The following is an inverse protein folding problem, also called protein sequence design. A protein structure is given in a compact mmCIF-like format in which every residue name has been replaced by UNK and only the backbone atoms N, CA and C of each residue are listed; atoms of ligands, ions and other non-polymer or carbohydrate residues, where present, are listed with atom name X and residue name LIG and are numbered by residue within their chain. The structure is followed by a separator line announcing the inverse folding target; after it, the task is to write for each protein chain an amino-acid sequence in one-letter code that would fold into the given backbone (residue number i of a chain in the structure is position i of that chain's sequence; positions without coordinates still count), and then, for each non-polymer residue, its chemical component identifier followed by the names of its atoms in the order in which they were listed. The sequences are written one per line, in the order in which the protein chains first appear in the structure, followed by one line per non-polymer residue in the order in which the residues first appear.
data_IF_628997340816
#
_entry.id   IF_628997340816
#
_cell.length_a   1.000
_cell.length_b   1.000
_cell.length_c   1.000
_cell.angle_alpha   90.00
_cell.angle_beta   90.00
_cell.angle_gamma   90.00
#
_symmetry.space_group_name_H-M   'P 1'
#
loop_
_entity.id
_entity.type
_entity.pdbx_description
1 polymer ?
#
# COMPACT_ATOMS: atom_id res chain seq x y z
N UNK A 1 31.16 22.14 28.94
CA UNK A 1 30.62 22.38 27.86
C UNK A 1 30.14 20.38 27.51
N UNK A 2 29.14 20.55 27.62
CA UNK A 2 28.00 19.46 26.86
C UNK A 2 28.11 18.87 25.73
N UNK A 3 29.10 18.01 25.17
CA UNK A 3 29.43 17.33 23.74
C UNK A 3 27.56 16.89 23.90
N UNK A 4 27.49 17.56 22.09
CA UNK A 4 26.30 16.69 21.34
C UNK A 4 26.93 15.74 21.16
N UNK A 5 25.41 14.51 21.37
CA UNK A 5 25.45 13.53 20.53
C UNK A 5 25.18 13.02 19.53
N UNK A 6 26.28 12.85 18.53
CA UNK A 6 26.06 12.33 17.31
C UNK A 6 25.50 11.49 17.41
N UNK A 7 23.97 11.59 16.36
CA UNK A 7 23.38 10.91 15.98
C UNK A 7 23.80 9.60 14.99
N UNK A 8 23.80 8.15 15.65
CA UNK A 8 24.40 7.33 15.42
C UNK A 8 23.29 6.42 14.43
N UNK A 9 23.10 6.46 13.02
CA UNK A 9 21.85 5.67 12.38
C UNK A 9 22.48 4.45 11.81
N UNK A 10 21.64 2.88 12.32
CA UNK A 10 21.79 1.68 11.82
C UNK A 10 22.49 1.70 10.61
N UNK A 11 23.46 1.46 9.59
CA UNK A 11 23.58 0.54 8.44
C UNK A 11 22.99 -0.05 7.69
N UNK A 12 21.85 -1.38 8.51
CA UNK A 12 20.62 -1.73 8.74
C UNK A 12 19.29 -1.08 7.74
N UNK A 13 19.18 -0.19 8.45
CA UNK A 13 18.01 0.49 7.87
C UNK A 13 18.00 1.05 5.84
N UNK A 14 19.12 1.39 6.14
CA UNK A 14 19.47 1.67 4.78
C UNK A 14 19.61 0.78 3.44
N UNK A 15 20.04 -0.24 3.91
CA UNK A 15 19.98 -1.19 3.21
C UNK A 15 18.95 -1.81 2.80
N UNK A 16 17.76 -1.81 3.94
CA UNK A 16 16.28 -2.29 3.91
C UNK A 16 15.21 -1.64 3.33
N UNK A 17 15.88 0.10 3.24
CA UNK A 17 15.27 0.99 2.34
C UNK A 17 15.70 0.82 0.97
N UNK A 18 16.63 0.40 0.77
CA UNK A 18 17.89 0.53 -0.98
C UNK A 18 16.98 -0.80 -1.20
N UNK A 19 16.71 -1.87 -0.61
CA UNK A 19 15.80 -3.28 -0.88
C UNK A 19 14.35 -3.04 -1.47
N UNK A 20 13.90 -2.11 -0.55
CA UNK A 20 12.46 -1.69 -0.81
C UNK A 20 12.37 -0.81 -2.30
N UNK A 21 13.33 -0.37 -2.18
CA UNK A 21 13.83 0.60 -3.30
C UNK A 21 14.19 -0.30 -4.89
N UNK A 22 15.09 -1.10 -4.62
CA UNK A 22 15.13 -2.05 -6.12
C UNK A 22 13.47 -2.77 -6.16
N UNK A 23 12.83 -3.69 -4.93
CA UNK A 23 11.90 -4.06 -5.28
C UNK A 23 10.49 -3.24 -6.11
N UNK A 24 10.69 -1.98 -5.63
CA UNK A 24 9.47 -0.98 -6.26
C UNK A 24 9.90 -0.71 -7.55
N UNK A 25 11.14 -0.52 -8.30
CA UNK A 25 11.30 -0.53 -9.29
C UNK A 25 11.94 -1.54 -9.97
N UNK A 26 11.52 -2.60 -10.17
CA UNK A 26 11.20 -3.86 -10.16
C UNK A 26 9.88 -4.34 -10.41
N UNK A 27 8.91 -3.57 -9.53
CA UNK A 27 7.21 -3.82 -9.32
C UNK A 27 7.09 -2.73 -10.74
N UNK A 28 7.43 -1.57 -10.96
CA UNK A 28 7.22 -0.65 -11.81
C UNK A 28 7.75 -1.19 -13.50
N UNK A 29 8.99 -1.79 -13.46
CA UNK A 29 8.95 -2.50 -14.43
C UNK A 29 8.53 -3.44 -15.14
N UNK A 30 8.41 -4.47 -14.35
CA UNK A 30 7.03 -5.60 -14.42
C UNK A 30 5.72 -4.80 -14.67
N UNK A 31 5.18 -3.55 -14.23
CA UNK A 31 3.95 -3.04 -14.54
C UNK A 31 3.84 -2.47 -16.43
N UNK A 32 5.66 -2.51 -16.96
CA UNK A 32 5.38 -1.91 -17.93
C UNK A 32 4.89 -2.78 -19.58
N UNK A 33 5.19 -3.98 -18.78
CA UNK A 33 4.75 -4.84 -19.88
C UNK A 33 3.47 -6.01 -20.11
N UNK A 34 2.93 -5.55 -19.27
CA UNK A 34 1.40 -6.72 -19.29
C UNK A 34 0.17 -5.88 -18.74
N UNK A 35 -1.00 -6.04 -19.45
CA UNK A 35 -2.18 -5.36 -19.66
C UNK A 35 -2.56 -4.01 -18.44
N UNK A 36 -2.43 -2.90 -18.79
CA UNK A 36 -2.56 -1.81 -17.51
C UNK A 36 -4.02 -2.38 -16.63
N UNK A 37 -4.12 -2.51 -15.51
CA UNK A 37 -5.08 -2.59 -14.80
C UNK A 37 -5.56 -1.54 -14.19
N UNK A 38 -6.39 -0.83 -14.79
CA UNK A 38 -6.41 0.86 -13.87
C UNK A 38 -7.12 0.38 -12.59
N UNK A 39 -6.43 1.35 -11.94
CA UNK A 39 -7.38 1.51 -10.44
C UNK A 39 -7.77 2.43 -10.34
N UNK A 40 -9.22 2.57 -9.74
CA UNK A 40 -10.23 3.39 -9.60
C UNK A 40 -10.33 3.91 -7.99
N UNK A 41 -9.48 4.79 -7.78
CA UNK A 41 -8.95 5.48 -6.75
C UNK A 41 -9.80 6.14 -5.99
N UNK A 42 -11.04 6.77 -6.59
CA UNK A 42 -12.07 7.46 -6.29
C UNK A 42 -13.23 6.50 -5.44
N UNK A 43 -13.99 5.03 -6.54
CA UNK A 43 -13.91 3.78 -5.73
C UNK A 43 -13.20 3.05 -4.39
N UNK A 44 -12.33 3.14 -4.92
CA UNK A 44 -10.90 2.55 -3.55
C UNK A 44 -10.86 3.83 -1.96
N UNK A 45 -11.32 5.21 -2.42
CA UNK A 45 -11.51 5.75 -1.24
C UNK A 45 -12.70 5.80 -0.74
N UNK A 46 -13.89 5.74 -1.56
CA UNK A 46 -15.10 5.22 -0.87
C UNK A 46 -15.50 3.99 -0.18
N UNK A 47 -14.95 2.73 -0.62
CA UNK A 47 -15.16 1.49 -0.12
C UNK A 47 -14.42 1.65 1.20
N UNK A 48 -12.94 2.45 1.47
CA UNK A 48 -12.44 2.17 2.80
C UNK A 48 -13.11 3.54 3.56
N UNK A 49 -13.51 4.28 2.95
CA UNK A 49 -14.59 5.53 4.19
C UNK A 49 -15.75 5.10 4.60
N UNK A 50 -16.40 4.01 3.80
CA UNK A 50 -17.33 3.25 4.25
C UNK A 50 -17.01 2.07 5.32
N UNK A 51 -16.25 1.20 4.73
CA UNK A 51 -15.53 0.02 6.14
C UNK A 51 -15.25 1.41 7.19
N UNK A 52 -14.29 2.27 7.21
CA UNK A 52 -14.50 2.99 8.80
C UNK A 52 -15.52 3.23 9.62
N UNK A 53 -16.78 3.60 8.16
CA UNK A 53 -18.29 3.96 8.97
C UNK A 53 -18.92 2.43 9.71
N UNK A 54 -18.84 1.75 8.85
CA UNK A 54 -19.15 0.29 9.45
C UNK A 54 -18.06 -0.02 10.87
N UNK A 55 -17.10 0.06 11.19
CA UNK A 55 -16.67 -0.11 12.36
C UNK A 55 -16.61 1.32 13.36
N UNK A 56 -18.11 1.80 12.80
CA UNK A 56 -18.31 3.50 13.96
C UNK A 56 -17.44 3.07 15.71
N UNK A 57 -17.40 2.24 16.17
CA UNK A 57 -17.43 2.41 17.62
C UNK A 57 -15.56 1.88 17.61
N UNK A 58 -14.79 1.43 16.74
CA UNK A 58 -13.44 0.96 16.95
C UNK A 58 -13.15 1.41 15.74
N UNK A 59 -12.72 2.58 14.98
CA UNK A 59 -12.04 2.58 13.66
C UNK A 59 -11.10 2.32 13.49
N UNK A 60 -9.75 2.39 14.55
CA UNK A 60 -8.66 1.79 14.67
C UNK A 60 -8.54 0.35 14.69
N UNK A 61 -9.46 -0.71 14.19
CA UNK A 61 -9.34 -1.79 13.82
C UNK A 61 -9.40 -1.70 12.48
N UNK A 62 -9.34 -1.27 11.37
CA UNK A 62 -9.47 -0.79 10.25
C UNK A 62 -7.89 -0.94 10.25
N UNK A 63 -7.10 -1.87 9.66
CA UNK A 63 -6.04 -1.84 9.35
C UNK A 63 -6.43 -1.77 7.49
N UNK A 64 -4.77 -0.20 7.07
CA UNK A 64 -5.40 -0.39 5.76
C UNK A 64 -4.59 -1.41 5.00
N UNK A 65 -3.75 -2.36 5.32
CA UNK A 65 -2.92 -3.35 4.82
C UNK A 65 -3.70 -4.44 4.77
N UNK A 66 -4.54 -4.86 5.75
CA UNK A 66 -6.02 -5.58 5.58
C UNK A 66 -6.81 -5.15 4.28
N UNK A 67 -6.95 -3.97 4.68
CA UNK A 67 -8.01 -3.55 3.52
C UNK A 67 -7.25 -3.30 1.80
N UNK A 68 -6.23 -3.39 2.32
CA UNK A 68 -5.82 -2.85 0.79
C UNK A 68 -5.28 -4.99 0.04
N UNK A 69 -5.35 -5.74 1.24
CA UNK A 69 -5.00 -7.21 0.43
C UNK A 69 -6.40 -7.33 0.13
N UNK A 70 -7.11 -7.36 0.82
CA UNK A 70 -9.14 -7.32 0.46
C UNK A 70 -8.99 -6.80 -0.83
N UNK A 71 -8.74 -5.95 -0.66
CA UNK A 71 -9.43 -4.81 -2.08
C UNK A 71 -8.62 -5.54 -3.23
N UNK A 72 -7.31 -5.49 -3.37
CA UNK A 72 -6.72 -6.23 -4.62
C UNK A 72 -7.12 -7.55 -5.04
N UNK A 73 -7.17 -8.64 -3.36
CA UNK A 73 -7.78 -10.19 -3.84
C UNK A 73 -9.18 -9.82 -4.44
N UNK A 74 -10.29 -8.92 -4.02
CA UNK A 74 -11.28 -9.13 -4.71
C UNK A 74 -11.54 -8.23 -6.42
N UNK A 75 -10.40 -7.20 -6.58
CA UNK A 75 -10.55 -6.81 -7.94
C UNK A 75 -10.02 -7.99 -8.81
N UNK A 76 -9.05 -9.02 -8.90
CA UNK A 76 -8.65 -10.30 -8.97
C UNK A 76 -9.91 -10.98 -9.25
N UNK A 77 -10.21 -11.38 -8.37
CA UNK A 77 -11.67 -12.31 -8.18
C UNK A 77 -12.76 -11.90 -9.30
N UNK A 78 -12.99 -10.86 -9.00
CA UNK A 78 -14.03 -10.22 -9.75
C UNK A 78 -14.14 -9.86 -11.69
N UNK A 79 -12.33 -9.59 -11.85
CA UNK A 79 -11.70 -9.30 -13.48
C UNK A 79 -11.48 -10.82 -14.15
N UNK A 80 -11.39 -12.37 -13.35
CA UNK A 80 -10.67 -13.36 -13.45
C UNK A 80 -9.29 -13.11 -13.77
N UNK A 81 -8.74 -12.24 -12.78
CA UNK A 81 -7.43 -12.16 -13.24
C UNK A 81 -6.43 -12.94 -12.21
N UNK A 82 -5.81 -13.98 -12.91
CA UNK A 82 -4.78 -15.21 -12.17
C UNK A 82 -3.63 -14.39 -12.48
N UNK A 83 -3.10 -13.12 -11.96
CA UNK A 83 -1.82 -13.06 -12.05
C UNK A 83 -1.29 -12.60 -10.24
N UNK A 84 -0.18 -13.28 -9.83
CA UNK A 84 0.02 -12.86 -8.72
C UNK A 84 0.64 -11.57 -8.62
N UNK A 85 1.90 -11.29 -9.37
CA UNK A 85 2.38 -9.79 -9.51
C UNK A 85 1.56 -9.03 -9.57
N UNK A 86 0.59 -8.50 -10.70
CA UNK A 86 -0.45 -7.66 -10.81
C UNK A 86 -1.18 -7.88 -9.56
N UNK A 87 -1.14 -8.50 -8.50
CA UNK A 87 -2.26 -8.45 -7.50
C UNK A 87 -1.25 -7.91 -6.40
N UNK A 88 0.21 -8.55 -6.16
CA UNK A 88 1.38 -7.14 -5.32
C UNK A 88 0.90 -6.14 -5.86
N UNK A 89 0.93 -6.31 -6.75
CA UNK A 89 1.27 -4.65 -7.52
C UNK A 89 0.05 -3.50 -6.90
N UNK A 90 -1.07 -4.03 -7.15
CA UNK A 90 -2.17 -3.20 -6.58
C UNK A 90 -2.21 -2.97 -5.37
N UNK A 91 -1.90 -4.38 -4.39
CA UNK A 91 -1.80 -4.29 -2.88
C UNK A 91 -0.74 -3.20 -2.69
N UNK A 92 0.01 -2.63 -3.15
CA UNK A 92 0.81 -1.47 -3.09
C UNK A 92 0.79 -0.43 -3.65
N UNK A 93 -0.05 -0.45 -4.28
CA UNK A 93 -0.95 0.91 -5.23
C UNK A 93 -1.75 1.18 -3.58
N UNK A 94 -2.53 0.63 -4.02
CA UNK A 94 -4.13 0.90 -2.89
C UNK A 94 -3.52 1.15 -1.34
N UNK A 95 -2.35 0.52 -0.83
CA UNK A 95 -2.03 0.89 0.71
C UNK A 95 -1.15 2.15 0.36
N UNK A 96 0.02 2.35 -1.02
CA UNK A 96 -0.06 3.75 -0.81
C UNK A 96 -0.85 4.62 -1.17
N UNK A 97 -1.58 4.63 -1.72
CA UNK A 97 -2.91 5.85 -1.74
C UNK A 97 -3.61 6.13 -0.67
N UNK A 98 -4.02 4.60 0.18
CA UNK A 98 -4.40 5.27 1.35
C UNK A 98 -3.84 6.01 2.39
N UNK A 99 -2.09 5.60 2.54
CA UNK A 99 -1.16 6.13 3.70
C UNK A 99 -1.28 8.11 2.83
N UNK A 100 -1.68 8.02 1.55
CA UNK A 100 -1.69 9.90 1.20
C UNK A 100 -2.65 10.33 1.73
N UNK A 101 -3.88 9.69 1.74
CA UNK A 101 -5.28 10.32 2.67
C UNK A 101 -4.67 10.33 3.87
N UNK A 102 -4.73 11.43 4.38
CA UNK A 102 -4.71 12.55 5.56
C UNK A 102 -6.23 12.54 6.14
N UNK A 103 -6.33 11.13 6.84
CA UNK A 103 -7.74 10.46 7.07
C UNK A 103 -7.48 10.97 8.62
N UNK A 104 -7.71 11.99 9.20
CA UNK A 104 -7.53 12.52 10.59
C UNK A 104 -8.70 11.93 11.02
N UNK A 105 -8.67 10.85 12.20
CA UNK A 105 -9.95 10.77 12.79
C UNK A 105 -10.69 11.88 13.66
#
# INVERSE_FOLDING_TARGET
MKKREEFSFLKGTLKQLAKLNQSVNQLIQNLNNDKLYAINYANVKGRFLEELKNYKNNPELIDIDEFSMNYSFGYHTCNNIDDLLSKQAMFVEVKSYLNTLNLRA
#
